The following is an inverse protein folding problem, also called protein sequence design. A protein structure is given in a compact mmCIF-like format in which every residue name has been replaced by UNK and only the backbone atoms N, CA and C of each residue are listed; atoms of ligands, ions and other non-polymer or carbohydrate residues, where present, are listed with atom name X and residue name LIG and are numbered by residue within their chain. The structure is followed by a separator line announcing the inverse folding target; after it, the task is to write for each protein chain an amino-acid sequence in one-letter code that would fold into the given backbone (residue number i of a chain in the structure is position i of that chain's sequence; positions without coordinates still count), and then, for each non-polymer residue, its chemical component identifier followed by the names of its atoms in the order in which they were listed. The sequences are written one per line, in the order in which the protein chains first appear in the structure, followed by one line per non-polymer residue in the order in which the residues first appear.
data_IF_759291301859
#
_entry.id   IF_759291301859
#
_cell.length_a   1.000
_cell.length_b   1.000
_cell.length_c   1.000
_cell.angle_alpha   90.00
_cell.angle_beta   90.00
_cell.angle_gamma   90.00
#
_symmetry.space_group_name_H-M   'P 1'
#
loop_
_entity.id
_entity.type
_entity.pdbx_description
1 polymer ?
#
# COMPACT_ATOMS: atom_id res chain seq x y z
N UNK A 1 -25.80 7.49 10.70
CA UNK A 1 -24.85 6.79 9.72
C UNK A 1 -24.52 7.33 8.58
N UNK A 2 -23.27 7.16 7.73
CA UNK A 2 -22.61 7.26 6.90
C UNK A 2 -21.87 6.41 5.56
N UNK A 3 -21.88 6.63 4.63
CA UNK A 3 -20.97 5.96 4.02
C UNK A 3 -19.55 6.48 3.57
N UNK A 4 -18.66 6.27 2.96
CA UNK A 4 -17.02 6.51 3.20
C UNK A 4 -17.05 7.30 2.35
N UNK A 5 -17.96 7.97 1.37
CA UNK A 5 -17.62 9.49 1.00
C UNK A 5 -18.43 10.91 1.91
N UNK A 6 -18.98 10.26 2.75
CA UNK A 6 -19.51 11.31 3.73
C UNK A 6 -21.03 11.77 3.40
N UNK A 7 -21.50 11.01 2.70
CA UNK A 7 -23.31 11.09 2.93
C UNK A 7 -24.09 10.40 3.63
N UNK A 8 -24.85 11.15 4.31
CA UNK A 8 -25.53 11.08 5.45
C UNK A 8 -26.59 9.88 4.39
N UNK A 9 -26.71 8.68 5.81
CA UNK A 9 -27.75 7.91 5.45
C UNK A 9 -28.51 7.79 7.02
N UNK A 10 -29.58 8.93 6.33
CA UNK A 10 -30.61 9.09 7.83
C UNK A 10 -32.01 8.50 7.39
N UNK A 11 -32.32 7.99 6.22
CA UNK A 11 -33.77 6.79 6.04
C UNK A 11 -33.49 5.76 5.43
N UNK A 12 -34.51 4.75 5.54
CA UNK A 12 -34.50 3.50 5.08
C UNK A 12 -34.11 3.50 3.67
N UNK A 13 -35.26 3.96 2.83
CA UNK A 13 -35.19 3.90 1.39
C UNK A 13 -34.25 4.18 0.82
N UNK A 14 -33.24 5.27 1.56
CA UNK A 14 -31.75 5.35 0.62
C UNK A 14 -31.22 4.05 1.18
N UNK A 15 -31.44 3.96 2.30
CA UNK A 15 -30.35 2.30 2.11
C UNK A 15 -30.78 0.82 2.00
N UNK A 16 -31.83 0.89 1.44
CA UNK A 16 -31.83 -0.04 0.87
C UNK A 16 -31.87 0.06 -0.93
N UNK A 17 -31.60 1.27 -1.31
CA UNK A 17 -30.83 1.48 -2.41
C UNK A 17 -29.37 1.31 -2.90
N UNK A 18 -28.54 1.17 -1.53
CA UNK A 18 -27.37 1.19 -1.56
C UNK A 18 -26.94 -0.55 -2.17
N UNK A 19 -26.03 -0.50 -2.63
CA UNK A 19 -25.46 -1.96 -3.17
C UNK A 19 -25.25 -3.47 -1.79
N UNK A 20 -25.07 -4.01 -1.91
CA UNK A 20 -24.81 -4.77 -0.93
C UNK A 20 -23.52 -5.16 -0.94
N UNK A 21 -23.19 -4.87 0.58
CA UNK A 21 -21.84 -5.00 1.27
C UNK A 21 -21.42 -3.45 0.96
N UNK A 22 -22.28 -2.25 1.11
CA UNK A 22 -21.55 -0.91 1.37
C UNK A 22 -20.89 -1.03 2.39
N UNK A 23 -19.66 -0.49 2.30
CA UNK A 23 -19.32 0.33 3.84
C UNK A 23 -20.10 1.30 4.99
N UNK A 24 -19.98 1.41 5.68
CA UNK A 24 -20.53 2.34 6.56
C UNK A 24 -19.62 2.78 7.93
N UNK A 25 -19.44 3.98 8.00
CA UNK A 25 -19.30 4.64 9.63
C UNK A 25 -20.25 5.17 10.42
N UNK A 26 -20.21 4.95 11.58
CA UNK A 26 -20.91 4.88 12.52
C UNK A 26 -20.36 5.95 13.43
N UNK A 27 -21.34 7.05 13.86
CA UNK A 27 -20.56 8.26 14.41
C UNK A 27 -21.50 9.00 15.39
N UNK A 28 -21.54 9.30 16.83
CA UNK A 28 -22.05 10.02 17.60
C UNK A 28 -22.58 11.48 16.74
N UNK A 29 -23.27 11.89 17.52
CA UNK A 29 -23.46 13.40 16.82
C UNK A 29 -22.58 14.68 17.04
N UNK A 30 -21.49 15.18 16.32
CA UNK A 30 -20.92 16.08 16.58
C UNK A 30 -19.47 15.58 16.62
N UNK A 31 -19.37 14.43 16.65
CA UNK A 31 -17.59 13.87 16.36
C UNK A 31 -17.26 14.02 15.37
N UNK A 32 -15.82 14.60 15.35
CA UNK A 32 -15.05 14.86 13.93
C UNK A 32 -14.56 13.45 13.64
N UNK A 33 -14.70 13.16 12.18
CA UNK A 33 -14.21 12.00 11.70
C UNK A 33 -13.04 12.35 10.53
N UNK A 34 -12.01 11.76 10.81
CA UNK A 34 -10.77 12.00 10.21
C UNK A 34 -10.64 11.50 8.64
N UNK A 35 -11.57 11.76 7.66
CA UNK A 35 -11.63 11.01 5.91
C UNK A 35 -9.96 11.70 5.49
N UNK A 36 -9.76 11.11 4.06
CA UNK A 36 -8.71 11.52 3.39
C UNK A 36 -8.65 12.45 3.21
N UNK A 37 -9.85 13.63 2.84
CA UNK A 37 -9.75 14.61 2.43
C UNK A 37 -9.31 15.65 4.34
N UNK A 38 -9.55 15.22 4.84
CA UNK A 38 -9.53 15.91 5.82
C UNK A 38 -7.72 15.71 6.08
N UNK A 39 -7.67 14.65 6.22
CA UNK A 39 -5.74 14.31 6.00
C UNK A 39 -5.20 15.41 4.78
N UNK A 40 -5.55 15.63 3.27
CA UNK A 40 -5.35 16.68 2.53
C UNK A 40 -5.39 18.01 2.50
N UNK A 41 -6.79 18.57 3.14
CA UNK A 41 -7.35 19.34 3.74
C UNK A 41 -6.05 20.39 4.95
N UNK A 42 -6.05 19.59 6.00
CA UNK A 42 -5.34 19.81 6.98
C UNK A 42 -3.64 19.87 6.13
N UNK A 43 -3.04 19.43 5.54
CA UNK A 43 -1.85 19.77 4.57
C UNK A 43 -1.76 20.54 3.79
N UNK A 44 -3.24 20.76 2.79
CA UNK A 44 -3.16 22.07 2.45
C UNK A 44 -2.72 23.46 2.90
N UNK A 45 -4.11 23.60 4.13
CA UNK A 45 -3.91 24.92 5.01
C UNK A 45 -2.58 24.65 5.66
N UNK A 46 -1.55 23.63 6.08
CA UNK A 46 -0.47 23.88 6.61
C UNK A 46 0.53 24.51 5.46
N UNK A 47 -0.11 23.69 4.14
CA UNK A 47 0.99 24.65 3.22
C UNK A 47 1.04 26.09 2.70
N UNK A 48 -0.21 26.43 3.24
CA UNK A 48 -0.57 27.80 3.11
C UNK A 48 -1.05 28.99 4.10
N UNK A 49 0.15 29.63 4.36
CA UNK A 49 0.30 30.11 5.45
C UNK A 49 -0.85 31.07 5.78
N UNK A 50 -1.82 31.75 4.58
CA UNK A 50 -2.83 33.32 4.85
C UNK A 50 -3.98 32.88 4.00
N UNK A 51 -4.18 31.62 3.20
CA UNK A 51 -4.88 31.83 2.33
C UNK A 51 -6.33 31.18 2.40
N UNK A 52 -5.77 29.16 3.37
CA UNK A 52 -6.91 28.09 3.35
C UNK A 52 -7.66 28.23 4.50
N UNK A 53 -6.47 28.55 6.26
CA UNK A 53 -7.04 29.16 7.12
C UNK A 53 -8.80 29.16 7.84
N UNK A 54 -9.44 30.15 6.74
CA UNK A 54 -10.81 31.07 6.88
C UNK A 54 -12.38 30.57 6.34
N UNK A 55 -12.50 29.49 6.08
CA UNK A 55 -13.83 29.14 6.38
C UNK A 55 -14.17 27.58 6.11
N UNK A 56 -15.21 27.54 6.84
CA UNK A 56 -15.92 25.87 6.94
C UNK A 56 -16.23 25.42 5.42
N UNK A 57 -16.76 26.63 5.34
CA UNK A 57 -16.92 26.00 3.46
C UNK A 57 -15.97 25.35 2.56
N UNK A 58 -14.55 25.97 2.59
CA UNK A 58 -13.71 25.31 2.51
C UNK A 58 -13.75 24.13 2.51
N UNK A 59 -13.48 23.88 4.03
CA UNK A 59 -14.16 22.34 4.15
C UNK A 59 -14.75 21.55 3.59
N UNK A 60 -16.35 22.19 3.72
CA UNK A 60 -17.24 21.36 2.91
C UNK A 60 -16.69 21.09 1.62
N UNK A 61 -15.89 21.99 0.95
CA UNK A 61 -15.64 22.34 -0.40
C UNK A 61 -14.52 21.11 -0.61
N UNK A 62 -14.23 20.57 0.38
CA UNK A 62 -13.27 19.78 0.11
C UNK A 62 -13.35 18.23 0.35
N UNK A 63 -14.24 18.51 1.09
CA UNK A 63 -15.14 16.92 1.66
C UNK A 63 -16.44 16.68 0.24
N UNK A 64 -16.06 17.84 -0.44
CA UNK A 64 -17.14 16.94 -1.64
C UNK A 64 -16.34 16.91 -3.20
N UNK A 65 -16.84 15.83 -3.67
CA UNK A 65 -16.10 15.70 -4.86
C UNK A 65 -14.41 15.45 -4.62
N UNK A 66 -14.24 14.69 -3.34
CA UNK A 66 -12.35 15.16 -3.02
C UNK A 66 -11.67 14.12 -4.59
N UNK A 67 -12.18 13.09 -4.70
CA UNK A 67 -11.74 12.57 -6.25
C UNK A 67 -11.23 13.69 -7.03
N UNK A 68 -12.22 14.37 -7.47
CA UNK A 68 -12.18 15.23 -8.68
C UNK A 68 -11.01 16.28 -8.58
N UNK A 69 -11.12 16.84 -6.83
CA UNK A 69 -10.18 17.83 -6.45
C UNK A 69 -8.70 17.44 -6.39
N UNK A 70 -8.67 16.27 -6.01
CA UNK A 70 -7.21 15.96 -5.97
C UNK A 70 -6.74 15.71 -7.69
N UNK A 71 -7.85 15.38 -8.64
CA UNK A 71 -7.63 14.96 -10.00
C UNK A 71 -6.84 16.70 -10.60
N UNK A 72 -7.32 17.50 -9.84
CA UNK A 72 -7.41 19.22 -10.06
C UNK A 72 -5.93 19.40 -9.64
N UNK A 73 -5.94 19.31 -8.58
CA UNK A 73 -4.30 19.38 -7.91
C UNK A 73 -3.90 18.62 -8.16
N UNK A 74 -3.56 18.06 -9.13
CA UNK A 74 -2.20 16.58 -9.62
C UNK A 74 -2.28 17.40 -10.93
N UNK A 75 -3.28 17.68 -11.52
CA UNK A 75 -2.87 18.46 -12.74
C UNK A 75 -2.16 20.19 -12.22
N UNK A 76 -2.46 20.26 -11.52
CA UNK A 76 -1.70 21.83 -11.56
C UNK A 76 0.07 21.92 -11.13
N UNK A 77 0.44 20.36 -10.61
CA UNK A 77 2.02 20.62 -10.55
C UNK A 77 2.90 20.29 -11.52
N UNK A 78 2.22 20.42 -12.83
CA UNK A 78 3.26 20.55 -13.96
C UNK A 78 3.37 22.10 -14.08
N UNK A 79 5.01 22.47 -13.51
CA UNK A 79 5.87 23.96 -14.33
C UNK A 79 7.07 24.38 -13.81
N UNK A 80 7.94 24.58 -14.52
CA UNK A 80 9.22 25.12 -14.67
C UNK A 80 10.73 24.36 -14.77
N UNK A 81 11.32 24.72 -15.10
CA UNK A 81 12.39 24.49 -15.53
C UNK A 81 13.54 24.12 -14.40
N UNK A 82 13.69 25.13 -13.31
CA UNK A 82 13.95 25.00 -12.31
C UNK A 82 13.44 24.24 -11.25
N UNK A 83 13.15 23.55 -11.55
CA UNK A 83 11.96 22.35 -10.88
C UNK A 83 13.16 21.05 -10.76
N UNK A 84 13.67 20.92 -12.54
CA UNK A 84 14.75 19.69 -12.97
C UNK A 84 16.04 19.42 -12.13
N UNK A 85 16.13 20.77 -11.48
CA UNK A 85 17.31 20.58 -10.91
C UNK A 85 17.42 20.48 -9.07
N UNK A 86 16.06 20.44 -8.70
CA UNK A 86 15.63 20.61 -7.53
C UNK A 86 14.84 19.21 -7.63
N UNK A 87 14.62 18.13 -8.42
CA UNK A 87 14.17 16.91 -8.66
C UNK A 87 15.58 15.83 -8.55
N UNK A 88 16.32 16.95 -8.88
CA UNK A 88 18.06 15.45 -8.55
C UNK A 88 18.55 15.92 -7.78
N UNK A 89 18.21 16.38 -6.70
CA UNK A 89 18.80 16.78 -5.57
C UNK A 89 18.14 16.07 -4.60
N UNK A 90 19.04 14.83 -4.27
CA UNK A 90 18.73 14.23 -2.68
C UNK A 90 19.32 14.32 -1.79
N UNK A 91 20.29 15.43 -1.27
CA UNK A 91 20.32 15.45 -0.02
C UNK A 91 19.45 16.44 0.82
N UNK A 92 19.18 16.45 2.45
CA UNK A 92 18.23 17.41 2.62
C UNK A 92 19.17 18.54 2.97
N UNK A 93 20.09 18.99 2.99
CA UNK A 93 20.93 20.36 3.33
C UNK A 93 20.83 20.51 1.60
N UNK A 94 20.69 20.29 0.85
CA UNK A 94 20.58 20.96 -0.83
C UNK A 94 19.24 21.33 -0.93
N UNK A 95 18.35 20.33 -0.79
CA UNK A 95 16.74 20.82 -0.93
C UNK A 95 15.65 20.86 0.37
N UNK A 96 15.94 21.65 1.21
CA UNK A 96 15.63 21.56 2.64
C UNK A 96 14.07 21.94 2.78
N UNK A 97 13.74 22.51 1.70
CA UNK A 97 11.98 22.44 1.43
C UNK A 97 11.60 21.60 1.58
N UNK A 98 12.30 20.67 0.44
CA UNK A 98 11.25 19.20 0.28
C UNK A 98 10.78 18.40 1.90
N UNK A 99 11.89 19.26 2.82
CA UNK A 99 11.74 18.04 4.05
C UNK A 99 11.18 18.87 5.24
N UNK A 100 10.68 20.05 4.75
CA UNK A 100 9.34 21.17 5.72
C UNK A 100 8.88 20.38 6.29
N UNK A 101 8.36 20.58 7.51
CA UNK A 101 7.09 19.96 7.81
C UNK A 101 7.47 18.26 8.25
N UNK A 102 8.38 17.84 8.39
CA UNK A 102 8.86 16.02 8.42
C UNK A 102 9.31 16.02 9.70
N UNK A 103 8.69 15.77 10.86
CA UNK A 103 9.66 15.01 11.97
C UNK A 103 10.67 13.96 11.41
N UNK A 104 11.62 13.80 10.88
CA UNK A 104 12.72 13.16 10.03
C UNK A 104 13.79 13.16 10.71
N UNK A 105 14.40 12.06 10.78
CA UNK A 105 15.82 12.02 11.17
C UNK A 105 16.82 11.70 9.54
N UNK A 106 15.66 11.10 8.64
CA UNK A 106 16.57 11.32 6.76
C UNK A 106 17.21 12.42 6.97
N UNK A 107 18.69 12.36 6.03
CA UNK A 107 19.64 12.75 5.16
C UNK A 107 18.80 12.98 3.88
N UNK A 108 18.28 12.29 2.72
CA UNK A 108 17.95 11.71 1.62
C UNK A 108 17.16 11.72 1.51
N UNK A 109 16.20 12.12 0.41
CA UNK A 109 15.16 11.49 0.02
C UNK A 109 14.50 10.22 -0.36
N UNK A 110 15.20 9.54 -0.57
CA UNK A 110 15.61 8.11 -0.61
C UNK A 110 15.28 7.56 0.65
N UNK A 111 16.84 7.73 1.88
CA UNK A 111 16.08 7.18 3.03
C UNK A 111 14.59 7.49 3.77
N UNK A 112 14.07 8.71 3.34
CA UNK A 112 12.81 9.14 3.80
C UNK A 112 11.38 8.06 3.16
N UNK A 113 11.66 8.36 1.62
CA UNK A 113 10.25 7.47 0.84
C UNK A 113 11.01 5.67 1.24
N UNK A 114 12.16 5.52 1.11
CA UNK A 114 12.40 3.89 2.26
C UNK A 114 11.93 3.75 3.32
N UNK A 115 11.51 4.67 4.03
CA UNK A 115 11.04 4.50 5.55
C UNK A 115 9.33 4.34 5.40
N UNK A 116 8.61 4.93 4.59
CA UNK A 116 7.84 5.70 4.08
C UNK A 116 7.06 4.11 3.55
N UNK A 117 7.98 3.26 2.61
CA UNK A 117 7.19 2.30 2.03
C UNK A 117 7.34 1.24 3.28
N UNK A 118 8.39 1.08 4.03
CA UNK A 118 8.13 -0.13 5.02
C UNK A 118 7.53 -0.11 5.77
N UNK A 119 6.83 1.54 6.35
CA UNK A 119 5.98 1.55 7.51
C UNK A 119 4.70 1.67 6.57
N UNK A 120 4.19 1.36 4.85
CA UNK A 120 3.21 0.63 4.91
C UNK A 120 3.32 -0.78 4.77
N UNK A 121 4.52 -1.45 4.44
CA UNK A 121 4.65 -3.12 4.40
C UNK A 121 4.31 -3.41 5.54
N UNK A 122 5.00 -2.60 7.33
CA UNK A 122 4.47 -3.13 8.25
C UNK A 122 2.89 -2.93 8.51
N UNK A 123 2.57 -1.89 7.83
CA UNK A 123 0.69 -1.74 8.53
C UNK A 123 0.20 -2.90 8.04
N UNK A 124 0.50 -3.52 6.61
CA UNK A 124 -0.09 -5.07 6.34
C UNK A 124 0.19 -6.22 7.32
N UNK A 125 1.30 -6.00 7.91
CA UNK A 125 1.95 -7.14 8.63
C UNK A 125 0.86 -7.16 10.10
N UNK A 126 1.14 -5.69 10.77
CA UNK A 126 0.32 -5.43 11.65
C UNK A 126 -1.27 -5.59 11.43
N UNK A 127 -1.73 -4.84 10.76
CA UNK A 127 -3.24 -5.34 10.60
C UNK A 127 -3.70 -7.07 10.51
N UNK A 128 -3.19 -7.60 9.54
CA UNK A 128 -2.88 -8.98 9.14
C UNK A 128 -3.50 -9.61 10.59
N UNK A 129 -2.40 -9.57 11.37
CA UNK A 129 -2.27 -10.21 12.84
C UNK A 129 -2.85 -10.00 13.78
N UNK A 130 -3.79 -8.78 13.41
CA UNK A 130 -4.72 -8.58 14.43
C UNK A 130 -5.80 -8.82 14.21
N UNK A 131 -6.12 -9.04 12.87
CA UNK A 131 -7.80 -9.20 11.88
C UNK A 131 -7.47 -10.98 12.25
N UNK A 132 -6.45 -11.27 11.83
CA UNK A 132 -6.25 -12.80 12.51
C UNK A 132 -6.39 -13.13 13.92
N UNK A 133 -6.09 -12.25 15.00
CA UNK A 133 -5.74 -12.62 16.65
C UNK A 133 -7.28 -12.64 17.08
N UNK A 134 -7.71 -11.27 17.12
CA UNK A 134 -9.25 -10.90 17.30
C UNK A 134 -10.65 -11.82 16.59
N UNK A 135 -10.07 -12.94 15.35
CA UNK A 135 -11.05 -13.64 14.64
C UNK A 135 -11.55 -14.78 15.26
N UNK A 136 -12.40 -15.21 15.42
CA UNK A 136 -13.47 -16.38 15.56
C UNK A 136 -13.06 -17.56 15.84
N UNK A 137 -11.88 -17.61 14.68
CA UNK A 137 -11.11 -18.95 14.21
C UNK A 137 -10.56 -19.10 14.90
N UNK A 138 -9.45 -17.95 15.15
CA UNK A 138 -8.33 -18.04 15.87
C UNK A 138 -8.35 -18.45 17.51
N UNK A 139 -9.77 -17.64 18.13
CA UNK A 139 -9.82 -17.98 19.31
C UNK A 139 -10.36 -19.40 19.24
N UNK A 140 -11.07 -19.92 18.59
CA UNK A 140 -11.75 -21.20 18.58
C UNK A 140 -10.64 -22.74 18.66
N UNK A 141 -9.81 -22.63 17.64
CA UNK A 141 -8.98 -23.55 16.74
C UNK A 141 -7.86 -23.63 17.54
N UNK A 142 -7.27 -24.20 18.60
CA UNK A 142 -6.05 -24.12 19.53
C UNK A 142 -5.18 -25.00 18.96
N UNK A 143 -5.62 -26.51 18.16
CA UNK A 143 -4.68 -26.57 17.07
C UNK A 143 -4.15 -26.04 15.51
N UNK A 144 -4.83 -25.23 15.05
CA UNK A 144 -4.60 -24.53 14.37
C UNK A 144 -3.76 -23.31 14.33
N UNK A 145 -3.65 -22.82 15.68
CA UNK A 145 -3.22 -21.59 16.04
C UNK A 145 -1.66 -21.54 16.00
N UNK A 146 -1.04 -22.88 16.19
CA UNK A 146 0.26 -23.71 16.30
C UNK A 146 0.84 -23.15 14.72
N UNK A 147 -0.06 -23.37 13.77
CA UNK A 147 0.63 -22.96 12.37
C UNK A 147 0.67 -21.80 11.91
N UNK A 148 -0.34 -21.08 12.38
CA UNK A 148 -0.77 -19.41 11.84
C UNK A 148 0.62 -18.64 12.93
N UNK A 149 1.04 -19.41 14.24
CA UNK A 149 1.94 -18.45 14.55
C UNK A 149 3.28 -18.46 14.47
N UNK A 150 3.89 -19.78 13.69
CA UNK A 150 4.95 -20.04 13.16
C UNK A 150 4.59 -19.38 11.70
N UNK A 151 3.96 -19.26 10.87
CA UNK A 151 4.07 -18.81 9.36
C UNK A 151 4.32 -16.82 9.70
N UNK A 152 3.66 -16.48 11.00
CA UNK A 152 3.82 -14.97 11.20
C UNK A 152 5.16 -14.64 11.71
N UNK A 153 5.54 -15.81 12.59
CA UNK A 153 6.99 -15.71 12.93
C UNK A 153 7.94 -15.94 11.87
N UNK A 154 7.58 -16.87 10.41
CA UNK A 154 8.46 -16.82 9.11
C UNK A 154 8.44 -15.37 8.43
N UNK A 155 7.27 -14.86 8.22
CA UNK A 155 7.12 -13.49 7.74
C UNK A 155 7.70 -12.43 8.69
N UNK A 156 8.02 -12.34 9.98
CA UNK A 156 8.89 -11.12 10.66
C UNK A 156 9.80 -11.46 10.25
N UNK A 157 10.71 -13.27 9.75
CA UNK A 157 12.08 -13.07 9.91
C UNK A 157 12.33 -12.00 8.40
N UNK A 158 11.73 -12.91 7.91
CA UNK A 158 11.66 -12.31 5.87
C UNK A 158 11.15 -11.32 5.74
N UNK A 159 10.36 -10.25 6.47
CA UNK A 159 10.33 -9.16 6.06
C UNK A 159 11.41 -8.57 6.94
N UNK A 160 12.05 -8.89 7.94
CA UNK A 160 12.96 -8.07 8.39
C UNK A 160 14.65 -8.31 7.40
N UNK A 161 14.71 -8.92 7.38
CA UNK A 161 15.72 -9.78 5.64
C UNK A 161 15.79 -9.23 4.93
N UNK A 162 14.12 -8.81 4.13
CA UNK A 162 14.17 -7.75 3.09
C UNK A 162 13.86 -6.44 3.42
N UNK A 163 14.31 -5.89 4.56
CA UNK A 163 14.03 -4.78 5.30
C UNK A 163 12.70 -3.65 4.75
N UNK A 164 11.45 -4.62 5.17
CA UNK A 164 9.98 -4.27 4.61
C UNK A 164 10.14 -3.88 2.90
N UNK A 165 10.71 -4.46 2.34
CA UNK A 165 10.87 -3.98 1.26
C UNK A 165 10.71 -2.32 0.68
N UNK A 166 11.23 -1.54 1.47
CA UNK A 166 11.43 -0.37 1.29
C UNK A 166 12.03 0.10 0.24
N UNK A 167 12.74 -0.77 -0.15
CA UNK A 167 13.28 0.10 -1.67
C UNK A 167 12.14 0.14 -2.70
N UNK A 168 10.87 -0.43 -2.64
CA UNK A 168 10.01 -0.41 -3.59
C UNK A 168 9.45 1.13 -3.85
N UNK A 169 9.67 1.95 -3.23
CA UNK A 169 9.65 3.84 -2.92
C UNK A 169 11.27 4.47 -3.12
N UNK A 170 12.56 3.62 -3.45
CA UNK A 170 13.89 4.11 -3.46
C UNK A 170 14.06 4.34 -5.09
N UNK A 171 14.04 5.24 -5.53
CA UNK A 171 14.76 5.56 -6.95
C UNK A 171 15.69 5.45 -7.16
N UNK A 172 16.81 5.73 -6.01
CA UNK A 172 18.35 4.79 -6.22
C UNK A 172 18.05 2.84 -6.44
N UNK A 173 17.70 2.58 -6.07
CA UNK A 173 16.80 0.83 -6.25
C UNK A 173 16.27 0.92 -7.44
N UNK A 174 17.15 -0.31 -8.50
CA UNK A 174 16.70 -0.96 -10.18
C UNK A 174 15.47 -1.82 -9.87
N UNK A 175 15.04 -2.08 -8.44
CA UNK A 175 14.10 -3.07 -8.37
C UNK A 175 12.70 -1.86 -7.93
N UNK A 176 13.06 -0.68 -7.51
CA UNK A 176 12.51 0.17 -7.41
C UNK A 176 10.49 0.25 -8.27
N UNK A 177 9.75 1.23 -7.72
CA UNK A 177 8.45 0.98 -8.51
C UNK A 177 7.78 2.30 -9.13
N UNK A 178 9.13 3.20 -8.95
CA UNK A 178 10.06 4.42 -10.19
C UNK A 178 10.93 4.58 -10.91
N UNK A 179 10.78 5.11 -11.82
CA UNK A 179 11.83 5.55 -12.73
C UNK A 179 12.96 6.05 -11.89
N UNK A 180 14.26 6.33 -12.39
CA UNK A 180 15.53 6.97 -11.75
C UNK A 180 15.64 8.00 -11.07
N UNK A 181 14.63 9.06 -12.33
CA UNK A 181 14.11 10.37 -11.43
C UNK A 181 13.44 10.40 -10.41
N UNK A 182 12.47 9.02 -10.37
CA UNK A 182 11.71 8.90 -8.78
C UNK A 182 10.27 9.30 -9.68
N UNK A 183 9.66 8.81 -10.75
CA UNK A 183 8.37 9.27 -10.98
C UNK A 183 7.67 7.63 -11.16
N UNK A 184 6.75 7.85 -10.26
CA UNK A 184 6.16 6.57 -10.11
C UNK A 184 4.39 6.93 -11.07
N UNK A 185 4.00 5.38 -11.67
CA UNK A 185 3.18 5.33 -12.26
C UNK A 185 1.92 4.38 -11.74
N UNK A 186 0.83 5.06 -12.08
CA UNK A 186 -0.14 4.03 -11.74
C UNK A 186 -0.34 3.04 -12.51
N UNK A 187 -0.55 1.77 -11.91
CA UNK A 187 -0.87 0.41 -12.37
C UNK A 187 -2.52 0.13 -12.61
N UNK A 188 -3.31 1.33 -12.38
CA UNK A 188 -4.29 0.62 -13.12
C UNK A 188 -5.44 0.01 -11.68
N UNK A 189 -6.85 0.04 -11.70
CA UNK A 189 -7.52 -0.70 -10.97
C UNK A 189 -7.32 -2.08 -10.77
N UNK A 190 -7.84 -2.84 -9.81
CA UNK A 190 -7.34 -3.91 -9.35
C UNK A 190 -7.72 -5.11 -10.68
N UNK A 191 -8.54 -5.27 -11.31
CA UNK A 191 -9.19 -5.46 -12.92
C UNK A 191 -8.21 -4.88 -14.06
N UNK A 192 -7.82 -4.07 -14.09
CA UNK A 192 -7.01 -3.54 -14.97
C UNK A 192 -5.29 -3.74 -15.18
N UNK A 193 -4.89 -4.00 -16.52
CA UNK A 193 -3.71 -4.13 -16.65
C UNK A 193 -2.63 -2.53 -16.54
N UNK A 194 -3.39 -1.51 -16.97
CA UNK A 194 -2.90 -0.39 -16.61
C UNK A 194 -4.31 0.59 -16.48
N UNK A 195 -3.47 1.70 -16.02
CA UNK A 195 -4.29 2.97 -15.41
C UNK A 195 -4.52 3.85 -16.79
N UNK A 196 -6.12 3.45 -17.27
CA UNK A 196 -6.90 4.18 -18.14
C UNK A 196 -7.59 5.33 -18.10
N UNK A 197 -6.49 6.15 -17.17
CA UNK A 197 -6.79 7.93 -16.94
C UNK A 197 -6.20 8.59 -18.02
N UNK A 198 -6.59 10.20 -18.15
CA UNK A 198 -5.52 11.02 -19.05
C UNK A 198 -5.81 10.22 -20.10
N UNK A 199 -7.07 9.70 -20.88
CA UNK A 199 -6.95 9.60 -22.37
C UNK A 199 -5.63 8.29 -22.74
N UNK A 200 -5.76 7.33 -21.68
CA UNK A 200 -4.93 6.36 -21.22
C UNK A 200 -3.15 6.26 -21.14
N UNK A 201 -2.79 7.99 -20.82
CA UNK A 201 -1.59 8.04 -20.05
C UNK A 201 -1.11 8.01 -18.88
N UNK A 202 -2.23 7.94 -18.20
CA UNK A 202 -2.04 7.08 -16.89
C UNK A 202 -1.54 8.31 -15.72
N UNK A 203 -2.40 7.96 -14.67
CA UNK A 203 -1.91 8.89 -13.42
C UNK A 203 -0.52 8.71 -13.09
N UNK A 204 0.61 9.84 -12.92
CA UNK A 204 2.02 9.97 -12.83
C UNK A 204 2.12 10.85 -11.69
N UNK A 205 3.44 10.41 -10.61
CA UNK A 205 3.53 11.46 -9.54
C UNK A 205 5.30 11.25 -9.62
N UNK A 206 6.18 12.49 -9.04
CA UNK A 206 6.78 12.24 -8.39
C UNK A 206 7.38 13.12 -7.32
N UNK A 207 7.41 12.32 -6.21
CA UNK A 207 7.46 12.54 -4.71
C UNK A 207 9.34 12.85 -4.60
N UNK A 208 9.77 13.03 -5.10
CA UNK A 208 11.45 13.77 -5.08
C UNK A 208 11.10 15.06 -5.47
N UNK A 209 9.99 15.12 -6.23
CA UNK A 209 10.28 16.82 -7.01
C UNK A 209 10.22 17.76 -5.87
N UNK A 210 9.18 17.62 -5.34
CA UNK A 210 8.66 18.81 -4.37
C UNK A 210 8.28 18.52 -3.09
N UNK A 211 7.68 19.35 -2.22
CA UNK A 211 7.72 19.22 -0.82
C UNK A 211 5.57 18.74 -1.29
N UNK A 212 4.88 19.18 -2.04
CA UNK A 212 3.54 18.54 -2.26
C UNK A 212 3.45 18.09 -3.45
N UNK A 213 4.16 17.62 -3.79
CA UNK A 213 4.33 16.15 -4.64
C UNK A 213 4.42 14.83 -3.61
N UNK A 214 5.24 14.75 -2.31
CA UNK A 214 5.57 14.25 -1.44
C UNK A 214 4.25 13.80 -0.86
N UNK A 215 3.52 14.83 -0.26
CA UNK A 215 2.39 15.07 -0.13
C UNK A 215 1.42 14.12 -0.59
N UNK A 216 1.24 14.47 -1.92
CA UNK A 216 0.01 13.40 -2.20
C UNK A 216 0.36 12.54 -2.53
N UNK A 217 1.31 12.29 -2.89
CA UNK A 217 2.11 10.26 -2.69
C UNK A 217 1.51 9.72 -1.90
N UNK A 218 1.17 10.82 -0.41
CA UNK A 218 0.70 9.87 0.45
C UNK A 218 -0.69 9.22 0.44
N UNK A 219 -1.39 9.55 -0.52
CA UNK A 219 -2.88 9.35 -0.99
C UNK A 219 -3.37 8.56 -1.75
N UNK A 220 -1.28 8.09 -2.19
CA UNK A 220 -1.64 6.70 -3.51
C UNK A 220 -1.84 5.59 -2.75
N UNK A 221 -2.28 4.57 -3.14
CA UNK A 221 -2.13 3.49 -2.24
C UNK A 221 -1.23 2.51 -2.67
N UNK A 222 -1.11 1.68 -2.15
CA UNK A 222 -0.39 -0.05 -2.32
C UNK A 222 -1.19 -0.87 -2.43
N UNK A 223 -2.14 -0.92 -2.99
CA UNK A 223 -3.44 -1.79 -3.21
C UNK A 223 -2.99 -3.31 -3.26
N UNK A 224 -4.06 -4.13 -2.60
CA UNK A 224 -3.96 -5.61 -2.69
C UNK A 224 -5.44 -6.19 -3.86
N UNK A 225 -4.75 -6.63 -4.78
CA UNK A 225 -5.70 -7.16 -5.86
C UNK A 225 -6.25 -8.41 -5.63
N UNK A 226 -5.60 -9.44 -5.06
CA UNK A 226 -6.47 -10.44 -3.88
C UNK A 226 -6.51 -10.14 -2.53
N UNK A 227 -7.70 -9.78 -2.06
CA UNK A 227 -7.93 -9.07 -0.79
C UNK A 227 -7.57 -9.66 0.38
N UNK A 228 -6.61 -8.50 1.09
CA UNK A 228 -5.84 -9.35 2.44
C UNK A 228 -6.89 -9.72 2.95
N UNK A 229 -7.96 -8.98 3.52
CA UNK A 229 -9.04 -9.17 4.76
C UNK A 229 -10.17 -10.27 4.27
N UNK A 230 -11.05 -9.93 3.01
CA UNK A 230 -11.43 -10.87 2.41
C UNK A 230 -11.46 -12.07 1.90
N UNK A 231 -9.90 -12.11 1.43
CA UNK A 231 -9.56 -13.48 0.94
C UNK A 231 -8.42 -13.97 1.34
N UNK A 232 -7.23 -13.47 1.72
CA UNK A 232 -5.84 -13.75 1.85
C UNK A 232 -6.47 -14.24 3.47
N UNK A 233 -6.82 -13.77 4.25
CA UNK A 233 -6.80 -14.51 5.90
C UNK A 233 -7.77 -15.16 6.23
N UNK A 234 -9.05 -15.74 5.07
CA UNK A 234 -9.49 -17.06 4.86
C UNK A 234 -9.23 -18.21 4.41
N UNK A 235 -7.91 -17.93 3.42
CA UNK A 235 -7.07 -18.64 2.99
C UNK A 235 -5.75 -19.03 3.77
N UNK A 236 -5.71 -18.16 4.61
CA UNK A 236 -4.44 -18.40 6.08
C UNK A 236 -5.43 -19.47 7.07
N UNK A 237 -6.25 -19.05 7.14
CA UNK A 237 -7.39 -20.10 8.24
C UNK A 237 -7.24 -21.77 7.71
N UNK A 238 -7.87 -21.50 6.44
CA UNK A 238 -8.50 -23.04 5.76
C UNK A 238 -6.91 -23.72 5.61
N UNK A 239 -5.59 -22.61 4.88
CA UNK A 239 -4.25 -23.21 4.94
C UNK A 239 -4.05 -24.04 6.42
N UNK A 240 -4.26 -23.39 7.36
CA UNK A 240 -4.18 -24.22 8.92
C UNK A 240 -4.77 -24.52 9.11
N UNK A 241 -5.78 -25.61 8.81
CA UNK A 241 -7.02 -26.70 8.55
C UNK A 241 -5.69 -27.61 8.35
N UNK A 242 -6.12 -26.97 7.04
CA UNK A 242 -5.60 -28.44 6.09
C UNK A 242 -4.23 -28.99 6.85
N UNK A 243 -3.01 -28.00 6.58
CA UNK A 243 -1.87 -28.36 7.55
C UNK A 243 -1.85 -29.04 8.51
N UNK A 244 -3.03 -28.95 10.09
CA UNK A 244 -3.21 -29.79 10.83
C UNK A 244 -4.08 -30.95 11.10
N UNK A 245 -4.54 -31.22 9.61
CA UNK A 245 -5.14 -32.56 9.35
C UNK A 245 -4.10 -33.57 8.53
N UNK A 246 -3.31 -32.67 7.93
CA UNK A 246 -2.00 -33.98 6.95
C UNK A 246 -0.59 -33.59 7.69
N UNK A 247 -0.88 -32.58 8.81
CA UNK A 247 0.35 -32.81 9.33
C UNK A 247 1.30 -32.29 8.53
N UNK A 248 1.57 -30.98 7.74
CA UNK A 248 2.41 -30.43 6.56
C UNK A 248 2.39 -28.93 7.51
N UNK A 249 3.21 -28.38 6.65
CA UNK A 249 3.63 -27.00 6.85
C UNK A 249 2.64 -26.09 6.01
N UNK A 250 1.92 -25.36 6.26
CA UNK A 250 1.48 -23.77 5.52
C UNK A 250 2.63 -23.18 4.36
N UNK A 251 2.62 -23.17 3.41
CA UNK A 251 3.80 -22.65 1.78
C UNK A 251 3.41 -21.05 2.42
N UNK A 252 4.43 -21.07 3.55
CA UNK A 252 4.51 -19.28 4.02
C UNK A 252 4.99 -18.57 2.77
N UNK A 253 5.87 -19.05 1.63
CA UNK A 253 6.39 -18.37 0.79
C UNK A 253 5.16 -17.68 -0.86
N UNK A 254 3.99 -18.89 -0.68
CA UNK A 254 2.66 -18.15 -1.00
C UNK A 254 1.87 -17.07 -0.51
N UNK A 255 1.72 -16.90 0.76
CA UNK A 255 1.08 -15.86 1.71
C UNK A 255 2.17 -14.96 1.49
N UNK A 256 3.15 -14.57 1.93
CA UNK A 256 4.21 -13.85 1.66
C UNK A 256 4.00 -12.73 0.68
N UNK A 257 4.11 -13.25 -0.11
CA UNK A 257 4.11 -12.80 -1.90
C UNK A 257 2.52 -11.94 -2.07
N UNK A 258 1.17 -12.83 -1.61
CA UNK A 258 0.40 -11.84 -1.75
C UNK A 258 0.19 -10.99 -0.58
N UNK A 259 0.89 -11.25 0.64
CA UNK A 259 0.66 -9.94 1.45
C UNK A 259 1.92 -8.73 1.39
N UNK A 260 2.93 -8.67 1.24
CA UNK A 260 4.15 -7.79 0.96
C UNK A 260 4.67 -7.64 -0.06
N UNK A 261 4.53 -8.11 -1.02
CA UNK A 261 5.29 -8.36 -2.36
C UNK A 261 4.50 -7.77 -3.58
N UNK A 262 5.16 -6.99 -4.51
CA UNK A 262 4.37 -6.55 -6.05
C UNK A 262 3.84 -7.72 -6.90
N UNK A 263 3.70 -9.03 -6.84
CA UNK A 263 2.96 -10.07 -7.24
C UNK A 263 1.44 -9.58 -6.98
N UNK A 264 1.59 -8.82 -5.59
CA UNK A 264 0.02 -8.71 -5.46
C UNK A 264 -0.52 -7.52 -4.97
N UNK A 265 0.23 -6.71 -5.05
CA UNK A 265 0.91 -5.01 -4.72
C UNK A 265 0.86 -4.28 -6.04
N UNK A 266 -0.46 -3.60 -6.04
CA UNK A 266 -0.74 -2.30 -6.82
C UNK A 266 -0.76 -0.76 -6.18
N UNK A 267 0.57 -0.24 -6.83
CA UNK A 267 0.63 0.90 -6.88
C UNK A 267 -0.76 1.77 -7.61
N UNK A 268 -1.46 2.34 -7.18
CA UNK A 268 -2.85 3.20 -7.67
C UNK A 268 -2.99 4.14 -6.87
N UNK A 269 -2.76 5.28 -7.72
CA UNK A 269 -3.83 6.38 -7.44
C UNK A 269 -4.92 6.34 -6.47
N UNK A 270 -5.07 7.08 -5.27
CA UNK A 270 -6.75 7.18 -5.01
C UNK A 270 -8.11 7.14 -5.68
N UNK A 271 -7.99 7.71 -7.12
CA UNK A 271 -9.43 7.34 -7.81
C UNK A 271 -8.96 5.91 -8.61
N UNK A 272 -7.58 5.42 -8.41
CA UNK A 272 -8.06 3.83 -9.80
C UNK A 272 -8.18 3.22 -8.00
N UNK A 273 -7.97 3.20 -6.73
CA UNK A 273 -8.18 2.30 -5.79
C UNK A 273 -9.59 2.09 -5.83
N UNK A 274 -10.26 0.95 -6.14
CA UNK A 274 -11.53 0.58 -6.46
C UNK A 274 -11.78 -0.02 -4.38
N UNK A 275 -12.94 0.42 -3.99
CA UNK A 275 -12.99 -0.13 -2.68
C UNK A 275 -14.30 -1.08 -2.58
N UNK A 276 -14.79 -1.81 -3.67
CA UNK A 276 -15.43 -2.78 -4.01
C UNK A 276 -14.54 -4.04 -3.92
N UNK A 277 -15.73 -4.90 -3.86
CA UNK A 277 -15.28 -6.99 -3.87
C UNK A 277 -14.51 -6.87 -5.11
N UNK A 278 -13.50 -7.59 -4.83
CA UNK A 278 -12.57 -8.16 -5.90
C UNK A 278 -13.43 -9.60 -6.17
N UNK A 279 -14.48 -9.65 -7.15
CA UNK A 279 -15.33 -10.84 -7.04
C UNK A 279 -14.09 -11.76 -7.28
N UNK A 280 -13.36 -11.97 -8.57
CA UNK A 280 -12.94 -12.98 -9.74
C UNK A 280 -11.21 -13.29 -8.36
N UNK A 281 -10.69 -12.09 -7.51
CA UNK A 281 -9.19 -12.34 -7.20
C UNK A 281 -9.28 -13.34 -5.87
N UNK A 282 -8.95 -14.95 -6.32
CA UNK A 282 -9.21 -15.81 -4.72
C UNK A 282 -7.86 -16.30 -5.33
N UNK A 283 -7.28 -16.59 -3.62
CA UNK A 283 -6.57 -17.46 -3.14
C UNK A 283 -6.35 -18.94 -4.28
N UNK A 284 -5.70 -19.56 -4.62
CA UNK A 284 -5.32 -20.58 -5.28
C UNK A 284 -5.29 -21.90 -3.54
N UNK A 285 -6.67 -22.73 -3.64
CA UNK A 285 -5.64 -23.68 -2.33
C UNK A 285 -5.03 -25.18 -2.93
N UNK A 286 -4.33 -25.23 -3.95
CA UNK A 286 -3.15 -26.03 -4.50
C UNK A 286 -2.00 -25.44 -3.67
N UNK A 287 -1.82 -24.38 -3.60
CA UNK A 287 -0.80 -23.97 -3.00
C UNK A 287 -0.35 -23.32 -1.73
N UNK A 288 -1.31 -23.76 -0.97
CA UNK A 288 -1.70 -23.58 0.98
C UNK A 288 -0.51 -24.03 1.48
N UNK A 289 -0.23 -25.39 1.17
CA UNK A 289 0.49 -26.35 2.13
C UNK A 289 2.26 -26.63 0.68
N UNK A 290 2.92 -26.41 2.04
CA UNK A 290 4.65 -26.53 1.04
C UNK A 290 4.40 -27.97 0.60
N UNK A 291 4.95 -28.19 -0.53
CA UNK A 291 5.35 -29.42 -1.42
C UNK A 291 6.28 -30.19 -0.67
N UNK A 292 5.78 -31.31 -0.44
CA UNK A 292 6.74 -32.32 -0.28
C UNK A 292 8.16 -32.34 -0.93
N UNK A 293 9.44 -31.83 -0.27
CA UNK A 293 10.78 -31.70 -1.47
C UNK A 293 10.93 -32.95 -1.31
N UNK A 294 10.83 -33.66 -2.19
CA UNK A 294 11.57 -34.75 -2.82
C UNK A 294 12.88 -34.28 -2.41
N UNK A 295 13.85 -35.31 -1.63
CA UNK A 295 14.89 -34.73 -1.48
C UNK A 295 15.41 -35.41 -2.66
N UNK A 296 15.85 -34.68 -3.80
CA UNK A 296 17.26 -34.78 -4.34
C UNK A 296 18.53 -34.24 -3.79
N UNK A 297 19.04 -34.79 -3.40
CA UNK A 297 20.37 -34.13 -3.11
C UNK A 297 21.23 -34.45 -4.84
N UNK A 298 21.12 -32.70 -4.33
CA UNK A 298 22.32 -32.57 -5.30
C UNK A 298 23.02 -31.76 -4.74
N UNK A 299 24.64 -32.24 -4.70
CA UNK A 299 25.55 -31.74 -4.10
C UNK A 299 26.52 -30.50 -4.88
N UNK A 300 26.19 -29.02 -4.70
CA UNK A 300 27.28 -28.46 -5.07
C UNK A 300 28.47 -28.76 -4.64
N UNK A 301 29.51 -29.22 -5.93
CA UNK A 301 30.75 -28.66 -6.18
C UNK A 301 31.32 -28.18 -5.77
N UNK A 302 31.91 -27.56 -5.23
CA UNK A 302 33.33 -26.15 -5.71
C UNK A 302 33.34 -26.47 -6.78
N UNK A 303 33.39 -25.47 -7.90
CA UNK A 303 34.79 -25.36 -8.96
C UNK A 303 34.74 -23.67 -9.22
N UNK A 304 35.57 -23.06 -8.06
CA UNK A 304 36.39 -22.39 -8.10
C UNK A 304 37.75 -22.55 -8.80
N UNK A 305 37.94 -22.17 -10.36
CA UNK A 305 39.06 -22.00 -11.02
C UNK A 305 39.11 -21.52 -12.24
N UNK A 306 39.50 -19.54 -11.75
CA UNK A 306 40.99 -19.56 -12.46
C UNK A 306 40.98 -18.72 -13.85
N UNK A 307 41.82 -17.64 -13.99
CA UNK A 307 42.09 -16.88 -15.11
C UNK A 307 42.44 -17.34 -16.16
N UNK A 308 42.27 -17.59 -17.55
CA UNK A 308 43.30 -17.39 -18.35
C UNK A 308 43.07 -16.39 -19.39
N UNK A 309 44.68 -15.75 -19.73
CA UNK A 309 44.62 -15.05 -20.91
C UNK A 309 44.30 -15.31 -22.42
N UNK A 310 44.34 -14.42 -23.35
CA UNK A 310 44.61 -14.42 -24.76
C UNK A 310 43.28 -15.10 -26.06
N UNK A 311 42.36 -14.22 -26.54
CA UNK A 311 43.10 -13.22 -27.79
C UNK A 311 42.50 -12.04 -28.21
#
# INVERSE_FOLDING_TARGET
MMTVDGTVIDDEDYFQQLPAQTLFIFRLNGETFETGADLIYNVLAAVNNNTLKTSIKIKSFMDENIKEKIRILSSVLDVDDESKKKKISSLRLRDPDWFQGLETRARTKEEFMFKRCQERIRSYMYKTKSDMIKSDFYIKQTKCRKYLDEVFKQFSELLTKNKHHGYYFDRSNTNGLCDEIGTFKCEGAWNQSVCSYERGTGHKINPYQSRESRIIFSTWNLDHWVERSRTIIPALFEASKMASEVHRSINMNYFYELLFTTVNLKLVHIVCHDKGQHISAKCDPNLYLQYKKVIHSFSYADNCLENDFNN
#
